data_IF_753746742807
#
_entry.id   IF_753746742807
#
_cell.length_a   1.000
_cell.length_b   1.000
_cell.length_c   1.000
_cell.angle_alpha   90.00
_cell.angle_beta   90.00
_cell.angle_gamma   90.00
#
_symmetry.space_group_name_H-M   'P 1'
#
loop_
_entity.id
_entity.type
_entity.pdbx_description
1 polymer ?
#
# COMPACT_ATOMS: atom_id res chain seq x y z
N UNK A 1 -0.82 28.35 14.84
CA UNK A 1 -2.14 27.73 15.21
C UNK A 1 -2.06 26.01 14.92
N UNK A 2 -2.35 25.84 16.05
CA UNK A 2 -1.75 24.03 15.63
C UNK A 2 -3.21 23.25 15.50
N UNK A 3 -3.24 22.54 14.50
CA UNK A 3 -4.71 21.92 14.36
C UNK A 3 -4.53 20.49 14.07
N UNK A 4 -5.86 19.89 14.25
CA UNK A 4 -6.00 18.18 14.02
C UNK A 4 -5.11 17.47 12.89
N UNK A 5 -4.83 18.64 11.96
CA UNK A 5 -3.72 18.35 10.87
C UNK A 5 -2.01 18.01 11.20
N UNK A 6 -1.91 19.78 11.67
CA UNK A 6 -0.48 20.04 12.64
C UNK A 6 0.07 18.77 13.45
N UNK A 7 -1.31 18.49 14.25
CA UNK A 7 -0.61 17.09 15.15
C UNK A 7 -0.77 15.63 14.09
N UNK A 8 -1.77 15.40 12.95
CA UNK A 8 -1.29 14.03 12.66
C UNK A 8 0.17 14.41 12.10
N UNK A 9 0.57 15.07 11.13
CA UNK A 9 1.72 15.52 10.44
C UNK A 9 2.91 15.36 11.44
N UNK A 10 2.39 15.78 12.66
CA UNK A 10 3.59 15.44 13.62
C UNK A 10 3.39 14.15 14.55
N UNK A 11 2.82 13.21 14.29
CA UNK A 11 2.56 11.89 14.96
C UNK A 11 3.15 10.75 13.82
N UNK A 12 3.22 11.62 12.36
CA UNK A 12 3.95 10.38 11.26
C UNK A 12 5.40 11.35 11.84
N UNK A 13 6.03 12.09 11.87
CA UNK A 13 7.44 12.45 11.74
C UNK A 13 7.98 11.95 13.22
N UNK A 14 7.21 12.03 14.43
CA UNK A 14 7.67 11.83 15.59
C UNK A 14 7.25 10.35 16.06
N UNK A 15 8.14 9.18 15.67
CA UNK A 15 8.80 7.85 16.10
C UNK A 15 8.36 7.89 17.35
N UNK A 16 8.65 8.57 18.59
CA UNK A 16 7.85 8.84 20.13
C UNK A 16 6.38 8.49 20.04
N UNK A 17 5.53 9.47 19.48
CA UNK A 17 4.13 9.68 19.12
C UNK A 17 3.55 8.34 18.57
N UNK A 18 4.31 7.78 17.38
CA UNK A 18 4.28 6.33 16.60
C UNK A 18 3.95 5.43 17.67
N UNK A 19 4.71 5.55 18.65
CA UNK A 19 4.58 4.14 19.45
C UNK A 19 4.23 4.65 21.17
N UNK A 20 3.31 5.86 21.46
CA UNK A 20 3.35 6.23 22.57
C UNK A 20 1.90 5.18 23.08
N UNK A 21 1.70 5.37 23.97
CA UNK A 21 0.25 4.90 24.43
C UNK A 21 -0.62 6.11 24.02
N UNK A 22 -2.29 5.04 23.94
CA UNK A 22 -3.05 5.76 24.07
C UNK A 22 -3.69 7.36 25.13
N UNK A 23 -2.93 7.32 26.32
CA UNK A 23 -2.78 8.15 27.06
C UNK A 23 -2.33 9.42 27.15
N UNK A 24 -0.78 8.80 26.58
CA UNK A 24 0.17 9.92 26.21
C UNK A 24 0.18 10.98 25.32
N UNK A 25 -0.76 10.06 23.84
CA UNK A 25 -1.20 10.86 22.68
C UNK A 25 -2.52 11.74 22.99
N UNK A 26 -3.82 11.09 24.10
CA UNK A 26 -4.78 11.92 24.58
C UNK A 26 -3.64 13.49 24.89
N UNK A 27 -2.80 13.10 26.12
CA UNK A 27 -2.53 14.61 26.31
C UNK A 27 -2.30 15.50 25.70
N UNK A 28 -1.11 14.73 24.32
CA UNK A 28 -1.00 15.71 23.82
C UNK A 28 -2.16 16.42 22.73
N UNK A 29 -2.90 15.78 22.32
CA UNK A 29 -4.38 16.12 22.04
C UNK A 29 -5.11 16.80 22.72
N UNK A 30 -4.96 17.10 23.77
CA UNK A 30 -5.75 18.27 24.67
C UNK A 30 -5.85 19.25 24.55
N UNK A 31 -4.53 19.66 23.83
CA UNK A 31 -5.16 21.28 23.50
C UNK A 31 -6.16 21.58 22.79
N UNK A 32 -6.80 23.00 23.25
CA UNK A 32 -7.86 23.97 22.81
C UNK A 32 -8.33 23.58 21.36
N UNK A 33 -7.37 23.97 20.16
CA UNK A 33 -7.22 23.79 19.13
C UNK A 33 -7.91 22.36 18.01
N UNK A 34 -7.68 21.33 19.00
CA UNK A 34 -8.38 20.06 18.17
C UNK A 34 -10.03 19.89 18.77
N UNK A 35 -10.94 19.60 17.70
CA UNK A 35 -12.07 19.51 18.16
C UNK A 35 -12.51 18.43 18.74
N UNK A 36 -13.09 18.43 19.80
CA UNK A 36 -13.49 17.21 20.52
C UNK A 36 -14.35 15.82 20.08
N UNK A 37 -14.52 15.70 18.96
CA UNK A 37 -15.06 14.57 18.01
C UNK A 37 -13.97 14.00 17.37
N UNK A 38 -13.05 14.84 16.77
CA UNK A 38 -11.87 14.17 16.40
C UNK A 38 -10.92 13.26 17.28
N UNK A 39 -10.72 14.15 18.19
CA UNK A 39 -9.97 13.54 19.54
C UNK A 39 -10.15 12.11 19.60
N UNK A 40 -11.75 12.27 20.11
CA UNK A 40 -12.42 10.75 20.29
C UNK A 40 -12.14 9.87 18.98
N UNK A 41 -11.84 10.25 17.57
CA UNK A 41 -11.79 9.61 16.67
C UNK A 41 -10.50 8.80 16.50
N UNK A 42 -9.43 9.51 16.63
CA UNK A 42 -8.00 9.99 16.59
C UNK A 42 -7.67 8.26 18.28
N UNK A 43 -8.28 8.91 19.12
CA UNK A 43 -7.89 8.02 20.21
C UNK A 43 -8.75 6.84 20.10
N UNK A 44 -10.18 6.42 19.25
CA UNK A 44 -10.32 5.53 18.63
C UNK A 44 -9.92 4.51 17.70
N UNK A 45 -8.96 4.78 16.98
CA UNK A 45 -8.31 4.49 15.98
C UNK A 45 -9.20 4.34 14.61
N UNK A 46 -10.32 5.81 15.10
CA UNK A 46 -11.58 5.02 13.50
C UNK A 46 -11.18 5.98 12.81
N UNK A 47 -10.19 5.61 11.98
CA UNK A 47 -9.62 6.36 10.63
C UNK A 47 -10.74 6.63 9.63
N UNK A 48 -12.09 5.97 10.19
CA UNK A 48 -13.35 6.12 8.52
C UNK A 48 -14.21 7.52 9.70
N UNK A 49 -14.68 7.64 10.38
CA UNK A 49 -14.90 8.77 11.42
C UNK A 49 -14.42 9.97 10.80
N UNK A 50 -12.88 9.69 11.40
CA UNK A 50 -11.49 10.89 11.34
C UNK A 50 -11.86 11.08 10.32
N UNK A 51 -11.90 10.44 9.05
CA UNK A 51 -11.42 11.19 7.24
C UNK A 51 -12.82 11.26 7.01
N UNK A 52 -14.67 11.38 7.58
CA UNK A 52 -15.75 11.94 7.14
C UNK A 52 -15.16 13.16 7.87
N UNK A 53 -15.30 13.60 9.01
CA UNK A 53 -14.98 14.26 9.94
C UNK A 53 -14.64 15.24 9.00
N UNK A 54 -13.32 15.12 8.72
CA UNK A 54 -12.48 16.29 8.06
C UNK A 54 -13.02 16.00 6.45
N UNK A 55 -13.52 16.15 6.09
CA UNK A 55 -14.37 16.18 4.75
C UNK A 55 -14.11 15.04 3.40
N UNK A 56 -13.00 13.72 3.86
CA UNK A 56 -12.43 13.01 3.34
C UNK A 56 -13.78 11.86 2.60
N UNK A 57 -14.02 12.21 0.90
CA UNK A 57 -14.80 11.79 0.59
C UNK A 57 -14.28 10.50 0.16
N UNK A 58 -15.18 9.35 -0.67
CA UNK A 58 -14.49 7.88 -1.63
C UNK A 58 -13.80 8.34 -2.42
N UNK A 59 -12.51 7.73 -1.99
CA UNK A 59 -11.70 7.65 -3.10
C UNK A 59 -11.20 6.57 -3.77
N UNK A 60 -11.51 6.59 -5.12
CA UNK A 60 -11.65 5.60 -6.15
C UNK A 60 -10.20 5.52 -6.46
N UNK A 61 -9.26 4.42 -6.04
CA UNK A 61 -7.61 4.25 -6.10
C UNK A 61 -7.68 3.30 -7.32
N UNK A 62 -7.00 4.12 -8.86
CA UNK A 62 -6.68 3.09 -9.68
C UNK A 62 -5.75 2.75 -9.93
N UNK A 63 -5.45 1.56 -9.28
CA UNK A 63 -4.20 0.68 -9.09
C UNK A 63 -3.74 0.41 -10.79
N UNK A 64 -3.17 0.93 -11.55
CA UNK A 64 -2.74 0.21 -12.94
C UNK A 64 -1.48 -0.87 -12.70
N UNK A 65 -1.72 -2.20 -12.99
CA UNK A 65 -0.51 -3.22 -12.53
C UNK A 65 0.54 -2.86 -13.93
N UNK A 66 1.82 -2.98 -13.42
CA UNK A 66 2.65 -2.97 -14.01
C UNK A 66 2.33 -3.51 -15.10
N UNK A 67 3.37 -3.08 -16.89
CA UNK A 67 2.87 -4.17 -17.64
C UNK A 67 4.23 -4.75 -17.45
N UNK A 68 4.36 -6.04 -17.59
CA UNK A 68 5.54 -7.28 -17.70
C UNK A 68 6.56 -6.41 -18.79
N UNK A 69 7.47 -5.87 -18.12
CA UNK A 69 9.20 -5.64 -19.07
C UNK A 69 9.04 -6.80 -20.13
N UNK A 70 8.48 -6.76 -21.26
CA UNK A 70 8.75 -7.35 -22.33
C UNK A 70 10.13 -7.45 -22.24
N UNK A 71 11.07 -8.65 -22.25
CA UNK A 71 12.60 -8.93 -22.14
C UNK A 71 13.18 -8.07 -23.08
N UNK A 72 14.07 -7.25 -23.55
CA UNK A 72 14.50 -6.94 -24.67
C UNK A 72 15.62 -7.32 -24.73
N UNK A 73 15.73 -8.85 -25.56
CA UNK A 73 16.48 -9.52 -25.91
C UNK A 73 17.99 -9.28 -25.84
N UNK A 74 18.50 -9.47 -25.49
CA UNK A 74 19.95 -8.91 -25.64
C UNK A 74 20.68 -10.04 -26.66
N UNK A 75 20.48 -9.25 -27.95
CA UNK A 75 21.55 -10.42 -28.65
C UNK A 75 22.81 -9.72 -28.64
N UNK A 76 22.99 -10.76 -27.75
CA UNK A 76 24.52 -11.17 -27.02
C UNK A 76 25.17 -12.13 -28.31
N UNK A 77 26.25 -11.45 -28.75
CA UNK A 77 27.27 -11.63 -29.91
C UNK A 77 27.24 -13.48 -30.22
N UNK A 78 27.58 -13.75 -31.59
CA UNK A 78 27.69 -15.18 -31.89
C UNK A 78 28.84 -15.51 -31.31
N UNK A 79 28.87 -16.78 -31.16
CA UNK A 79 30.23 -17.96 -31.13
C UNK A 79 29.38 -18.83 -31.34
N UNK A 80 30.17 -19.64 -31.77
CA UNK A 80 30.13 -20.87 -33.34
C UNK A 80 30.43 -22.01 -32.54
N UNK A 81 29.42 -23.52 -32.22
CA UNK A 81 29.92 -24.82 -33.01
C UNK A 81 28.76 -25.35 -32.54
N UNK A 82 28.47 -26.07 -34.10
CA UNK A 82 28.18 -27.51 -34.48
C UNK A 82 28.35 -28.58 -33.25
N UNK A 83 27.52 -28.97 -32.70
CA UNK A 83 27.22 -30.78 -33.33
C UNK A 83 25.68 -31.67 -32.91
N UNK A 84 25.52 -31.98 -33.49
CA UNK A 84 23.34 -33.05 -33.38
C UNK A 84 23.88 -34.01 -32.59
N UNK A 85 23.06 -35.08 -31.94
CA UNK A 85 21.72 -35.48 -32.78
C UNK A 85 20.97 -35.66 -31.71
N UNK A 86 19.04 -35.74 -32.14
CA UNK A 86 18.30 -36.62 -31.44
C UNK A 86 17.37 -37.03 -30.31
N UNK A 87 16.02 -36.68 -30.61
CA UNK A 87 15.15 -37.43 -30.03
C UNK A 87 14.43 -37.30 -28.86
N UNK A 88 13.13 -37.44 -28.47
CA UNK A 88 12.28 -37.83 -27.46
C UNK A 88 11.48 -36.85 -26.81
N UNK A 89 10.68 -36.29 -28.15
CA UNK A 89 8.80 -36.08 -27.10
C UNK A 89 8.41 -35.74 -26.21
N UNK A 90 7.47 -34.73 -26.26
CA UNK A 90 6.43 -33.70 -25.24
C UNK A 90 5.84 -34.48 -24.43
N UNK A 91 5.71 -33.95 -23.17
CA UNK A 91 4.37 -33.74 -22.27
C UNK A 91 3.43 -32.21 -22.46
N UNK A 92 2.27 -31.91 -22.56
CA UNK A 92 1.97 -30.69 -22.36
C UNK A 92 1.78 -30.20 -20.69
N UNK A 93 2.07 -29.04 -20.58
CA UNK A 93 1.94 -28.21 -19.62
C UNK A 93 0.33 -28.10 -19.11
N UNK A 94 -0.35 -29.17 -18.42
CA UNK A 94 -2.12 -28.34 -18.33
C UNK A 94 -1.77 -27.42 -17.62
N UNK A 95 -2.78 -26.67 -17.91
CA UNK A 95 -3.02 -25.30 -17.85
C UNK A 95 -4.68 -25.82 -16.67
N UNK A 96 -4.26 -24.62 -15.53
CA UNK A 96 -5.46 -24.88 -14.67
C UNK A 96 -6.31 -24.46 -14.85
N UNK A 97 -7.63 -25.02 -15.55
CA UNK A 97 -9.23 -24.45 -15.03
C UNK A 97 -9.79 -22.95 -14.14
N UNK A 98 -9.91 -22.42 -15.16
CA UNK A 98 -10.22 -21.01 -14.16
C UNK A 98 -11.68 -21.15 -13.78
N UNK A 99 -12.01 -20.73 -12.35
CA UNK A 99 -12.45 -21.12 -11.00
C UNK A 99 -13.93 -20.11 -12.05
N UNK A 100 -15.28 -20.62 -12.63
CA UNK A 100 -16.22 -19.60 -12.54
C UNK A 100 -16.76 -18.55 -11.49
N UNK A 101 -16.87 -17.21 -11.73
CA UNK A 101 -17.41 -16.73 -10.92
C UNK A 101 -18.97 -16.45 -10.25
N UNK A 102 -19.24 -16.87 -8.84
CA UNK A 102 -20.32 -17.08 -8.62
C UNK A 102 -21.44 -15.91 -8.48
#
# INVERSE_FOLDING_TARGET
MFDVIDFLERVGQDARLRHASRDDVGLVLSGPEVDPELRVAILAGDGQSLATKLGKGAFCCYINPGKEDEDEDDKDDKDDKDDKDEDGKGRVKEKPSRRPRK
#
